data_IF_526866310017
#
_entry.id   IF_526866310017
#
_cell.length_a   1.000
_cell.length_b   1.000
_cell.length_c   1.000
_cell.angle_alpha   90.00
_cell.angle_beta   90.00
_cell.angle_gamma   90.00
#
_symmetry.space_group_name_H-M   'P 1'
#
loop_
_entity.id
_entity.type
_entity.pdbx_description
1 polymer ?
#
# COMPACT_ATOMS: atom_id res chain seq x y z
N UNK A 1 -61.18 -13.57 -82.63
CA UNK A 1 -59.81 -14.03 -82.39
C UNK A 1 -59.21 -12.35 -81.33
N UNK A 2 -58.45 -12.94 -80.22
CA UNK A 2 -59.23 -13.12 -79.02
C UNK A 2 -59.59 -11.69 -78.24
N UNK A 3 -59.91 -11.87 -76.53
CA UNK A 3 -59.31 -12.68 -75.43
C UNK A 3 -60.52 -12.67 -74.20
N UNK A 4 -61.02 -13.24 -74.09
CA UNK A 4 -61.01 -13.72 -72.31
C UNK A 4 -60.83 -12.37 -71.71
N UNK A 5 -62.52 -12.01 -70.96
CA UNK A 5 -63.08 -12.68 -69.95
C UNK A 5 -62.37 -13.58 -68.94
N UNK A 6 -62.06 -13.13 -67.48
CA UNK A 6 -62.39 -11.95 -66.83
C UNK A 6 -61.64 -12.84 -65.22
N UNK A 7 -61.89 -11.86 -64.97
CA UNK A 7 -61.44 -11.35 -63.29
C UNK A 7 -61.65 -13.07 -62.45
N UNK A 8 -60.12 -13.28 -61.95
CA UNK A 8 -60.45 -13.74 -60.50
C UNK A 8 -59.05 -14.35 -59.31
N UNK A 9 -57.89 -13.84 -60.22
CA UNK A 9 -56.85 -13.55 -59.72
C UNK A 9 -56.50 -12.28 -58.65
N UNK A 10 -57.59 -11.76 -58.48
CA UNK A 10 -57.25 -10.42 -57.88
C UNK A 10 -57.11 -10.47 -56.55
N UNK A 11 -57.59 -11.09 -55.62
CA UNK A 11 -57.99 -11.16 -54.36
C UNK A 11 -57.09 -12.03 -53.16
N UNK A 12 -56.09 -13.00 -53.65
CA UNK A 12 -55.63 -13.22 -52.87
C UNK A 12 -54.19 -13.25 -53.04
N UNK A 13 -53.13 -12.48 -53.57
CA UNK A 13 -52.10 -12.58 -53.46
C UNK A 13 -51.41 -10.85 -53.06
N UNK A 14 -52.52 -10.68 -52.34
CA UNK A 14 -52.05 -8.73 -51.81
C UNK A 14 -52.09 -9.06 -50.08
N UNK A 15 -52.06 -9.91 -49.37
CA UNK A 15 -52.17 -10.41 -48.12
C UNK A 15 -51.40 -10.76 -47.07
N UNK A 16 -50.60 -11.68 -48.02
CA UNK A 16 -48.99 -12.04 -47.87
C UNK A 16 -47.71 -11.14 -47.93
N UNK A 17 -47.63 -10.11 -48.46
CA UNK A 17 -46.35 -9.26 -49.00
C UNK A 17 -46.41 -8.00 -47.92
N UNK A 18 -47.52 -7.66 -47.24
CA UNK A 18 -47.07 -6.47 -46.22
C UNK A 18 -46.65 -6.73 -44.85
N UNK A 19 -46.83 -8.39 -44.69
CA UNK A 19 -46.39 -8.61 -43.13
C UNK A 19 -45.10 -8.91 -42.87
N UNK A 20 -44.17 -9.64 -44.34
CA UNK A 20 -42.79 -9.94 -44.40
C UNK A 20 -41.73 -8.18 -44.48
N UNK A 21 -42.78 -7.53 -45.16
CA UNK A 21 -41.55 -6.17 -45.36
C UNK A 21 -41.85 -5.01 -44.38
N UNK A 22 -42.75 -4.81 -43.33
CA UNK A 22 -43.15 -4.05 -42.24
C UNK A 22 -42.19 -5.35 -40.89
N UNK A 23 -41.62 -6.00 -40.83
CA UNK A 23 -40.64 -6.42 -39.64
C UNK A 23 -39.79 -6.58 -40.19
N UNK A 24 -39.03 -6.09 -41.29
CA UNK A 24 -37.28 -5.94 -41.64
C UNK A 24 -36.98 -4.23 -41.10
N UNK A 25 -38.22 -3.65 -41.63
CA UNK A 25 -37.94 -1.98 -41.63
C UNK A 25 -38.30 -1.96 -40.01
N UNK A 26 -38.57 -2.29 -39.03
CA UNK A 26 -38.70 -1.74 -38.03
C UNK A 26 -37.41 -2.34 -36.52
N UNK A 27 -36.85 -3.91 -37.39
CA UNK A 27 -35.69 -4.29 -37.01
C UNK A 27 -34.85 -3.27 -37.42
N UNK A 28 -34.36 -2.62 -38.18
CA UNK A 28 -33.48 -2.13 -38.19
C UNK A 28 -33.84 -0.58 -38.77
N UNK A 29 -34.68 0.22 -38.08
CA UNK A 29 -35.37 1.27 -37.45
C UNK A 29 -34.89 1.17 -36.11
N UNK A 30 -35.19 0.28 -35.41
CA UNK A 30 -34.70 0.02 -33.43
C UNK A 30 -33.23 -0.32 -33.30
N UNK A 31 -32.63 -0.84 -34.51
CA UNK A 31 -30.78 -0.66 -34.70
C UNK A 31 -30.12 0.49 -34.59
N UNK A 32 -30.94 1.46 -34.97
CA UNK A 32 -30.18 2.74 -35.30
C UNK A 32 -30.49 3.60 -33.97
N UNK A 33 -30.94 3.32 -33.26
CA UNK A 33 -31.37 4.84 -32.11
C UNK A 33 -30.62 4.37 -30.94
N UNK A 34 -30.77 2.69 -30.94
CA UNK A 34 -29.68 2.20 -29.28
C UNK A 34 -28.17 2.23 -29.33
N UNK A 35 -27.70 2.94 -28.56
CA UNK A 35 -26.09 3.70 -28.48
C UNK A 35 -25.59 4.21 -28.75
N UNK A 36 -25.82 5.57 -29.06
CA UNK A 36 -24.70 6.31 -29.33
C UNK A 36 -24.98 7.24 -27.61
N UNK A 37 -24.70 6.18 -27.11
CA UNK A 37 -24.02 6.92 -25.77
C UNK A 37 -22.42 6.93 -26.16
N UNK A 38 -22.40 7.81 -26.65
CA UNK A 38 -21.12 8.54 -26.39
C UNK A 38 -20.71 8.45 -24.95
N UNK A 39 -20.02 7.35 -24.60
CA UNK A 39 -18.97 8.17 -23.16
C UNK A 39 -18.24 9.32 -23.43
N UNK A 40 -19.03 10.36 -23.22
CA UNK A 40 -18.34 11.75 -22.82
C UNK A 40 -17.22 11.28 -21.50
N UNK A 41 -15.83 10.71 -21.56
CA UNK A 41 -14.99 10.55 -20.95
C UNK A 41 -15.34 12.22 -20.79
N UNK A 42 -15.79 12.43 -19.46
CA UNK A 42 -15.71 13.92 -18.31
C UNK A 42 -14.56 13.56 -18.00
N UNK A 43 -13.42 14.47 -18.63
CA UNK A 43 -11.74 14.68 -18.62
C UNK A 43 -11.97 15.23 -17.26
N UNK A 44 -11.75 14.62 -16.03
CA UNK A 44 -12.22 14.97 -14.21
C UNK A 44 -11.28 16.41 -14.70
N UNK A 45 -12.05 17.68 -14.73
CA UNK A 45 -10.98 18.89 -14.41
C UNK A 45 -10.77 18.72 -13.44
N UNK A 46 -9.61 19.39 -13.18
CA UNK A 46 -8.61 19.59 -11.88
C UNK A 46 -9.35 20.33 -10.62
N UNK A 47 -9.71 20.46 -10.14
CA UNK A 47 -10.09 21.17 -8.82
C UNK A 47 -9.06 21.47 -8.34
N UNK A 48 -9.09 23.07 -7.96
CA UNK A 48 -7.89 23.90 -7.44
C UNK A 48 -8.20 23.12 -5.66
N UNK A 49 -6.88 22.99 -5.62
CA UNK A 49 -6.33 22.56 -3.79
C UNK A 49 -5.53 23.36 -3.36
N UNK A 50 -5.93 23.35 -1.64
CA UNK A 50 -4.66 24.25 -0.83
C UNK A 50 -3.61 24.02 -1.23
N UNK A 51 -2.89 25.10 -0.97
CA UNK A 51 -1.30 25.06 -1.07
C UNK A 51 -1.15 25.53 -2.86
N UNK A 52 -1.91 24.84 -3.57
CA UNK A 52 -1.72 24.72 -4.90
C UNK A 52 -0.90 25.97 -5.50
N UNK A 53 -0.10 26.56 -6.66
CA UNK A 53 0.61 27.55 -7.29
C UNK A 53 -0.58 28.08 -8.66
N UNK A 54 -0.90 29.21 -8.57
CA UNK A 54 -1.45 29.45 -9.49
C UNK A 54 -1.28 30.55 -10.12
N UNK A 55 -0.82 30.61 -11.53
CA UNK A 55 -0.63 31.47 -12.58
C UNK A 55 -1.81 32.51 -12.87
N UNK A 56 -1.63 33.68 -12.50
CA UNK A 56 -2.93 34.60 -13.04
C UNK A 56 -2.87 35.96 -14.03
N UNK A 57 -3.40 35.49 -14.70
CA UNK A 57 -2.98 36.59 -16.33
C UNK A 57 -3.95 36.70 -17.19
N UNK A 58 -3.86 38.44 -17.17
CA UNK A 58 -5.03 39.44 -17.61
C UNK A 58 -4.35 39.86 -18.97
N UNK A 59 -4.59 39.55 -20.07
CA UNK A 59 -4.09 39.93 -21.24
C UNK A 59 -4.22 41.38 -21.53
N UNK A 60 -5.05 42.03 -21.43
CA UNK A 60 -5.31 43.35 -21.12
C UNK A 60 -4.75 44.35 -19.94
N UNK A 61 -4.08 44.16 -19.47
CA UNK A 61 -3.14 44.56 -18.20
C UNK A 61 -2.02 43.50 -17.68
N UNK A 62 -0.96 43.43 -18.63
CA UNK A 62 0.01 42.24 -17.61
C UNK A 62 0.78 42.91 -16.70
N UNK A 63 0.47 44.16 -15.96
CA UNK A 63 0.89 44.60 -15.02
C UNK A 63 0.27 43.90 -13.50
N UNK A 64 -0.77 43.32 -13.81
CA UNK A 64 -1.43 42.50 -12.88
C UNK A 64 -1.01 41.14 -12.81
N UNK A 65 -0.66 40.71 -13.65
CA UNK A 65 0.16 39.35 -14.15
C UNK A 65 1.08 38.93 -12.61
N UNK A 66 0.74 37.68 -12.05
CA UNK A 66 1.21 37.43 -11.08
C UNK A 66 1.09 35.49 -10.65
N UNK A 67 2.14 35.27 -9.71
CA UNK A 67 1.95 34.20 -9.55
C UNK A 67 1.39 34.05 -7.93
N UNK A 68 0.54 33.37 -7.43
CA UNK A 68 -0.41 33.10 -6.14
C UNK A 68 0.01 31.76 -5.81
N UNK A 69 -0.26 31.68 -4.29
CA UNK A 69 -0.42 30.28 -3.71
C UNK A 69 -1.70 30.49 -3.20
N UNK A 70 -2.62 29.43 -3.37
CA UNK A 70 -4.06 29.35 -2.49
C UNK A 70 -3.22 28.97 -1.13
N UNK A 71 -4.37 29.83 -0.29
CA UNK A 71 -3.99 29.73 1.47
C UNK A 71 -4.75 28.28 1.92
N UNK A 72 -4.62 28.09 2.78
CA UNK A 72 -5.00 26.83 3.53
C UNK A 72 -6.37 27.10 4.37
N UNK A 73 -6.64 28.06 3.92
CA UNK A 73 -8.10 28.90 4.06
C UNK A 73 -9.10 28.56 2.78
N UNK A 74 -8.45 28.36 1.31
CA UNK A 74 -8.77 28.37 -0.30
C UNK A 74 -8.89 29.60 -0.60
N UNK A 75 -8.72 30.81 -0.07
CA UNK A 75 -8.56 32.02 -0.97
C UNK A 75 -6.99 31.88 -1.20
N UNK A 76 -7.40 32.86 -2.58
CA UNK A 76 -6.36 33.66 -2.80
C UNK A 76 -6.35 35.39 -2.78
N UNK A 77 -5.13 36.68 -2.99
CA UNK A 77 -4.79 37.14 -2.71
C UNK A 77 -4.77 37.71 -3.99
N UNK A 78 -5.37 38.73 -4.51
CA UNK A 78 -4.85 39.45 -5.66
C UNK A 78 -5.25 41.46 -5.06
N UNK A 79 -4.55 42.26 -5.75
CA UNK A 79 -4.73 43.62 -5.49
C UNK A 79 -5.35 44.57 -5.45
N UNK A 80 -5.99 44.27 -6.71
CA UNK A 80 -7.14 45.45 -6.82
C UNK A 80 -8.29 44.68 -6.70
N UNK A 81 -8.88 43.10 -7.00
CA UNK A 81 -9.81 42.54 -6.11
C UNK A 81 -10.13 41.98 -4.54
N UNK A 82 -9.12 41.64 -4.45
CA UNK A 82 -8.50 41.54 -2.29
C UNK A 82 -8.88 40.13 -2.48
N UNK A 83 -8.92 39.33 -1.50
CA UNK A 83 -9.15 37.80 -1.19
C UNK A 83 -10.57 37.16 -2.29
N UNK A 84 -10.35 36.35 -3.15
CA UNK A 84 -10.94 35.38 -3.66
C UNK A 84 -11.20 33.90 -3.73
N UNK A 85 -12.22 33.47 -3.55
CA UNK A 85 -11.85 31.56 -3.11
C UNK A 85 -11.75 31.13 -4.36
N UNK A 86 -10.71 30.10 -3.98
CA UNK A 86 -10.47 29.09 -5.31
C UNK A 86 -10.41 28.03 -5.09
N UNK A 87 -10.09 27.37 -3.77
CA UNK A 87 -10.35 25.69 -3.37
C UNK A 87 -11.74 25.55 -4.24
N UNK A 88 -11.70 24.17 -4.47
CA UNK A 88 -12.60 23.90 -4.68
C UNK A 88 -13.58 23.78 -6.13
N UNK A 89 -13.08 25.49 -6.75
CA UNK A 89 -13.27 25.88 -8.13
C UNK A 89 -12.08 25.00 -9.23
N UNK A 90 -12.45 24.96 -10.77
CA UNK A 90 -12.00 25.22 -11.35
C UNK A 90 -11.71 26.07 -11.93
N UNK A 91 -10.00 25.74 -12.73
CA UNK A 91 -9.56 26.64 -13.41
C UNK A 91 -10.82 27.47 -14.29
N UNK A 92 -11.44 27.02 -14.93
CA UNK A 92 -11.90 27.64 -16.00
C UNK A 92 -13.43 28.54 -15.39
N UNK A 93 -13.62 28.05 -13.79
CA UNK A 93 -15.05 28.37 -13.01
C UNK A 93 -14.14 29.66 -12.46
N UNK A 94 -12.88 29.73 -11.58
CA UNK A 94 -12.02 30.62 -11.48
C UNK A 94 -11.51 31.78 -12.36
N UNK A 95 -11.21 31.40 -13.74
CA UNK A 95 -11.03 32.58 -14.34
C UNK A 95 -12.67 33.37 -14.89
N UNK A 96 -13.21 32.45 -14.95
CA UNK A 96 -15.11 33.38 -14.86
C UNK A 96 -15.64 34.00 -13.93
N UNK A 97 -14.94 33.93 -12.42
CA UNK A 97 -15.14 34.35 -11.61
C UNK A 97 -14.09 36.02 -11.61
N UNK A 98 -12.63 35.69 -11.61
CA UNK A 98 -11.88 36.38 -11.55
C UNK A 98 -12.53 38.05 -12.69
N UNK A 99 -12.42 37.28 -13.78
CA UNK A 99 -13.07 37.79 -14.85
C UNK A 99 -14.11 39.16 -14.60
N UNK A 100 -15.32 38.21 -14.38
CA UNK A 100 -16.76 38.93 -13.94
C UNK A 100 -16.07 39.97 -12.72
N UNK A 101 -15.39 39.82 -11.35
CA UNK A 101 -14.43 40.64 -10.59
C UNK A 101 -13.47 41.86 -11.29
N UNK A 102 -13.07 41.43 -12.13
CA UNK A 102 -12.59 42.86 -12.78
C UNK A 102 -13.34 43.37 -13.83
N UNK A 103 -13.87 43.24 -14.50
CA UNK A 103 -14.88 44.24 -14.99
C UNK A 103 -15.77 45.11 -14.12
N UNK A 104 -16.01 44.93 -13.19
CA UNK A 104 -16.39 45.29 -11.79
C UNK A 104 -15.63 46.79 -11.21
N UNK A 105 -14.13 46.28 -11.45
CA UNK A 105 -13.65 47.47 -11.04
C UNK A 105 -12.86 47.93 -11.85
N UNK A 106 -12.69 47.47 -13.10
CA UNK A 106 -11.96 48.33 -14.43
C UNK A 106 -12.93 47.43 -15.69
N UNK A 107 -13.25 48.33 -16.38
CA UNK A 107 -13.94 47.96 -17.53
C UNK A 107 -13.40 47.61 -18.55
N UNK A 108 -12.29 47.96 -18.88
CA UNK A 108 -11.15 47.39 -19.50
C UNK A 108 -10.38 46.02 -19.66
N UNK A 109 -10.71 45.22 -18.64
CA UNK A 109 -10.60 43.81 -18.38
C UNK A 109 -11.21 42.96 -18.01
N UNK A 110 -11.36 42.17 -19.15
CA UNK A 110 -12.90 41.06 -19.84
C UNK A 110 -12.67 39.93 -19.24
N UNK A 111 -11.03 39.80 -19.63
CA UNK A 111 -10.55 38.19 -19.18
C UNK A 111 -9.27 38.05 -18.62
N UNK A 112 -9.63 37.07 -17.74
CA UNK A 112 -8.86 36.92 -17.03
C UNK A 112 -7.89 35.04 -17.98
N UNK A 113 -6.82 34.41 -17.23
CA UNK A 113 -6.34 33.26 -17.46
C UNK A 113 -5.62 32.37 -16.26
N UNK A 114 -6.10 31.37 -15.94
CA UNK A 114 -5.50 30.76 -14.67
C UNK A 114 -5.33 29.59 -14.84
N UNK A 115 -3.87 29.40 -14.73
CA UNK A 115 -3.31 27.78 -15.11
C UNK A 115 -2.51 27.63 -13.72
N UNK A 116 -2.19 26.38 -13.54
CA UNK A 116 -1.97 25.85 -12.11
C UNK A 116 -0.15 25.95 -12.76
N UNK A 117 0.67 26.29 -12.01
CA UNK A 117 2.27 26.44 -11.71
C UNK A 117 2.61 24.49 -11.42
N UNK A 118 1.98 24.42 -10.01
CA UNK A 118 2.61 23.74 -8.92
C UNK A 118 1.28 22.65 -8.21
N UNK A 119 1.06 21.62 -8.74
CA UNK A 119 -0.03 20.92 -7.65
C UNK A 119 0.56 20.40 -6.79
N UNK A 120 0.60 20.87 -5.55
CA UNK A 120 1.04 21.10 -4.45
C UNK A 120 -0.20 20.25 -3.35
N UNK A 121 -1.40 20.62 -3.73
CA UNK A 121 -2.47 19.82 -3.00
C UNK A 121 -2.54 18.75 -3.24
N UNK A 122 -2.57 18.18 -4.54
CA UNK A 122 -2.80 16.13 -4.00
C UNK A 122 -1.12 15.40 -4.21
N UNK A 123 -0.80 15.48 -3.03
CA UNK A 123 0.46 15.13 -2.67
C UNK A 123 0.94 13.58 -2.10
N UNK A 124 1.89 13.10 -2.22
CA UNK A 124 2.11 11.69 -1.32
C UNK A 124 3.54 11.50 -0.76
N UNK A 125 4.13 10.87 0.06
CA UNK A 125 5.30 10.55 0.60
C UNK A 125 5.95 9.34 -0.14
N UNK A 126 7.32 9.02 -0.54
CA UNK A 126 7.68 7.97 -0.89
C UNK A 126 9.14 7.95 -0.25
N UNK A 127 9.02 6.86 0.31
CA UNK A 127 9.69 6.89 1.58
C UNK A 127 10.90 4.93 1.52
N UNK A 128 12.15 4.92 1.86
CA UNK A 128 12.41 3.45 2.10
C UNK A 128 13.43 3.27 0.58
N UNK A 129 13.38 1.91 0.11
CA UNK A 129 14.08 1.51 -1.10
C UNK A 129 14.00 1.88 -2.56
N UNK A 130 13.16 3.20 -2.44
CA UNK A 130 13.11 4.20 -4.38
C UNK A 130 13.96 4.33 -4.57
N UNK A 131 14.24 4.68 -5.95
CA UNK A 131 15.52 5.40 -6.76
C UNK A 131 15.60 7.00 -5.94
N UNK A 132 13.92 7.68 -6.42
CA UNK A 132 13.81 8.69 -6.31
C UNK A 132 13.05 9.14 -4.98
N UNK A 133 13.68 9.14 -3.57
CA UNK A 133 12.21 8.99 -2.20
C UNK A 133 12.20 10.68 -2.44
N UNK A 134 11.12 10.93 -1.67
CA UNK A 134 10.58 12.37 -1.24
C UNK A 134 9.18 12.82 -1.60
N UNK A 135 8.77 13.82 -0.85
CA UNK A 135 7.30 14.36 -1.75
C UNK A 135 7.25 14.16 -3.15
N UNK A 136 6.07 14.06 -3.32
CA UNK A 136 6.24 14.34 -4.87
C UNK A 136 4.11 14.58 -5.01
N UNK A 137 4.43 15.23 -6.14
CA UNK A 137 2.67 15.89 -5.99
C UNK A 137 2.48 15.41 -7.78
N UNK A 138 0.95 15.88 -7.61
CA UNK A 138 0.51 15.14 -8.93
C UNK A 138 -0.79 16.10 -9.06
N UNK A 139 -1.18 16.28 -10.48
CA UNK A 139 -3.03 16.75 -10.80
C UNK A 139 -3.76 15.67 -10.41
N UNK A 140 -3.77 14.25 -10.67
CA UNK A 140 -4.34 13.50 -10.20
C UNK A 140 -3.32 12.57 -9.79
N UNK A 141 -4.13 11.96 -8.54
CA UNK A 141 -2.89 11.00 -7.68
C UNK A 141 -3.22 9.59 -8.81
N UNK A 142 -2.00 9.26 -9.86
CA UNK A 142 -2.03 7.74 -10.30
C UNK A 142 -2.21 6.08 -9.00
N UNK A 143 -2.16 5.41 -10.15
CA UNK A 143 -2.37 4.09 -9.29
C UNK A 143 -0.54 3.70 -8.47
N UNK A 144 -0.30 3.27 -7.51
CA UNK A 144 0.59 3.00 -6.96
C UNK A 144 1.68 2.08 -7.64
N UNK A 145 1.64 1.32 -8.99
CA UNK A 145 2.40 1.20 -9.72
C UNK A 145 3.28 2.20 -10.42
N UNK A 146 2.38 3.52 -11.19
CA UNK A 146 2.78 4.21 -11.68
C UNK A 146 3.55 5.05 -10.64
N UNK A 147 3.10 5.35 -9.44
CA UNK A 147 3.95 6.22 -8.77
C UNK A 147 5.16 5.63 -8.23
N UNK A 148 5.31 4.50 -8.14
CA UNK A 148 6.21 3.75 -8.49
C UNK A 148 7.98 3.81 -9.33
N UNK A 149 7.13 4.35 -10.28
CA UNK A 149 7.37 4.39 -11.46
C UNK A 149 7.81 5.67 -11.80
N UNK A 150 7.54 6.41 -11.64
CA UNK A 150 7.81 7.82 -11.49
C UNK A 150 8.65 8.52 -10.34
N UNK A 151 9.09 7.48 -9.48
CA UNK A 151 9.92 7.85 -8.30
C UNK A 151 11.59 6.81 -9.29
N UNK A 152 11.60 6.96 -10.47
CA UNK A 152 12.73 5.93 -11.32
C UNK A 152 12.17 4.33 -10.67
N UNK A 153 11.57 4.10 -9.78
CA UNK A 153 11.54 2.60 -9.63
C UNK A 153 11.97 2.39 -8.35
N UNK A 154 12.27 1.15 -8.08
CA UNK A 154 12.39 0.44 -7.18
C UNK A 154 14.58 0.70 -6.84
N UNK A 155 15.31 0.28 -5.68
CA UNK A 155 16.33 0.16 -5.54
C UNK A 155 16.65 -1.32 -5.85
N UNK A 156 17.83 -2.05 -6.11
CA UNK A 156 18.14 -3.02 -6.16
C UNK A 156 18.03 -3.58 -4.77
N UNK A 157 18.17 -3.07 -3.97
CA UNK A 157 17.55 -3.70 -2.34
C UNK A 157 16.25 -3.69 -1.78
N UNK A 158 14.93 -2.87 -2.73
CA UNK A 158 13.97 -2.73 -2.62
C UNK A 158 12.91 -3.99 -2.26
N UNK A 159 12.37 -4.44 -1.88
CA UNK A 159 10.97 -5.32 -1.93
C UNK A 159 9.71 -4.82 -2.33
N UNK A 160 9.35 -5.50 -3.37
CA UNK A 160 7.74 -4.63 -4.01
C UNK A 160 7.12 -5.84 -3.44
N UNK A 161 7.41 -7.19 -2.48
CA UNK A 161 6.53 -8.25 -2.20
C UNK A 161 5.37 -7.54 -0.92
N UNK A 162 6.16 -6.28 -0.13
CA UNK A 162 6.00 -5.98 1.14
C UNK A 162 5.48 -4.66 1.22
N UNK A 163 5.23 -3.70 -0.02
CA UNK A 163 5.04 -2.24 -0.32
C UNK A 163 4.51 -1.82 0.76
N UNK A 164 4.60 -0.89 1.64
CA UNK A 164 3.81 -0.65 3.20
C UNK A 164 2.89 0.91 2.52
N UNK A 165 1.77 0.91 2.59
CA UNK A 165 0.94 2.31 2.10
C UNK A 165 0.68 2.89 3.80
N UNK A 166 0.92 3.82 4.64
CA UNK A 166 0.37 4.21 5.52
C UNK A 166 -0.10 5.69 5.31
N UNK A 167 -1.52 5.47 5.67
CA UNK A 167 -2.89 6.54 5.17
C UNK A 167 -2.63 8.27 5.61
N UNK A 168 -2.72 8.61 4.55
CA UNK A 168 -2.76 10.24 5.75
C UNK A 168 -4.17 10.54 5.75
N UNK A 169 -3.95 12.28 6.16
CA UNK A 169 -5.50 13.04 6.48
C UNK A 169 -6.03 12.41 7.68
N UNK A 170 -7.71 12.20 6.85
CA UNK A 170 -8.74 12.02 8.11
C UNK A 170 -8.49 10.47 8.27
N UNK A 171 -7.71 9.69 7.63
CA UNK A 171 -7.29 8.56 7.90
C UNK A 171 -5.88 7.67 8.40
N UNK A 172 -5.17 8.99 8.86
CA UNK A 172 -3.83 9.02 9.59
C UNK A 172 -3.87 7.51 10.93
N UNK A 173 -2.87 7.09 9.90
CA UNK A 173 -1.99 5.53 11.01
C UNK A 173 -3.62 4.40 10.56
N UNK A 174 -3.58 4.05 9.55
CA UNK A 174 -3.75 3.13 9.22
C UNK A 174 -2.68 2.44 8.05
N UNK A 175 -2.43 1.13 8.10
CA UNK A 175 -1.39 0.93 7.51
C UNK A 175 -1.90 0.01 6.65
N UNK A 176 -1.57 -0.55 5.27
CA UNK A 176 -1.94 -1.58 4.27
C UNK A 176 -0.45 -1.82 3.70
N UNK A 177 -0.58 -3.57 3.98
CA UNK A 177 0.44 -3.99 2.97
C UNK A 177 -0.10 -4.59 1.85
N UNK A 178 1.14 -3.98 0.69
CA UNK A 178 0.52 -4.80 -0.35
C UNK A 178 1.83 -5.61 -0.86
N UNK A 179 1.18 -6.46 -1.99
CA UNK A 179 1.75 -7.34 -2.60
C UNK A 179 2.43 -6.35 -4.26
N UNK A 180 3.01 -5.98 -4.39
CA UNK A 180 3.51 -5.50 -5.53
C UNK A 180 3.59 -6.49 -6.57
N UNK A 181 4.54 -7.36 -6.25
CA UNK A 181 5.10 -8.12 -7.18
C UNK A 181 4.00 -9.01 -7.34
N UNK A 182 3.66 -9.58 -6.68
CA UNK A 182 2.44 -10.57 -7.15
C UNK A 182 1.32 -9.60 -8.13
N UNK A 183 0.75 -8.56 -7.80
CA UNK A 183 0.18 -7.92 -9.04
C UNK A 183 0.68 -7.75 -10.09
N UNK A 184 1.80 -7.61 -10.57
CA UNK A 184 2.96 -7.25 -11.68
C UNK A 184 3.42 -9.01 -12.32
N UNK A 185 3.22 -9.84 -11.22
CA UNK A 185 3.64 -11.35 -11.93
C UNK A 185 2.04 -11.88 -12.26
N UNK A 186 0.88 -11.21 -11.74
CA UNK A 186 -0.61 -11.61 -12.10
C UNK A 186 -0.88 -11.22 -13.16
N UNK A 187 -0.39 -9.63 -13.47
CA UNK A 187 -1.01 -8.68 -14.93
C UNK A 187 -2.10 -8.09 -14.26
N UNK A 188 -2.47 -8.13 -13.01
CA UNK A 188 -3.78 -7.71 -12.14
C UNK A 188 -3.79 -6.23 -11.29
N UNK A 189 -2.53 -5.29 -11.97
CA UNK A 189 -2.39 -3.77 -11.77
C UNK A 189 -3.91 -3.15 -10.51
N UNK A 190 -4.98 -3.34 -11.60
CA UNK A 190 -6.21 -3.17 -11.82
C UNK A 190 -6.58 -3.28 -9.99
N UNK A 191 -6.11 -4.23 -9.24
CA UNK A 191 -6.85 -5.10 -8.06
C UNK A 191 -5.34 -4.09 -6.69
N UNK A 192 -4.40 -3.35 -7.50
CA UNK A 192 -3.81 -2.49 -6.18
C UNK A 192 -4.46 -1.52 -5.67
N UNK A 193 -4.37 -1.14 -4.28
CA UNK A 193 -5.23 -0.59 -3.42
C UNK A 193 -4.94 1.32 -3.90
N UNK A 194 -5.93 2.01 -4.25
CA UNK A 194 -5.89 3.13 -4.62
C UNK A 194 -5.33 4.46 -3.27
N UNK A 195 -4.38 4.49 -4.05
CA UNK A 195 -3.42 5.77 -3.05
C UNK A 195 -3.83 7.36 -2.88
N UNK A 196 -3.54 7.37 -2.01
CA UNK A 196 -5.06 9.15 -1.68
C UNK A 196 -3.59 9.82 -1.25
N UNK A 197 -4.33 11.75 -1.18
CA UNK A 197 -3.65 12.45 -0.92
C UNK A 197 -3.07 12.32 0.56
N UNK A 198 -1.55 12.32 0.42
CA UNK A 198 -1.17 12.59 1.96
C UNK A 198 -0.67 10.98 2.29
N UNK A 199 -0.73 10.15 1.48
CA UNK A 199 -0.23 8.87 1.86
C UNK A 199 0.85 8.66 1.79
N UNK A 200 1.90 7.80 2.60
CA UNK A 200 3.27 7.73 2.97
C UNK A 200 3.57 6.17 2.13
N UNK A 201 3.83 6.13 1.48
CA UNK A 201 4.61 4.89 0.50
C UNK A 201 6.18 4.14 1.12
N UNK A 202 6.19 3.97 1.85
CA UNK A 202 7.42 2.68 1.98
C UNK A 202 7.54 1.58 1.74
N UNK A 203 8.80 1.72 0.71
CA UNK A 203 9.09 0.45 0.27
C UNK A 203 10.68 -0.26 1.13
N UNK A 204 10.27 -1.16 1.87
CA UNK A 204 10.93 -1.46 2.63
C UNK A 204 12.50 -2.29 2.11
N UNK A 205 13.60 -2.75 2.45
CA UNK A 205 14.68 -3.77 2.25
C UNK A 205 14.50 -4.88 2.27
N UNK A 206 14.67 -5.56 1.29
CA UNK A 206 14.51 -6.80 0.95
C UNK A 206 15.57 -7.36 2.04
N UNK A 207 14.66 -8.78 2.59
CA UNK A 207 15.28 -9.76 3.90
C UNK A 207 16.69 -10.15 3.49
N UNK A 208 17.03 -9.80 4.51
CA UNK A 208 19.11 -10.88 4.61
C UNK A 208 19.95 -9.87 2.91
N UNK A 209 19.35 -8.71 2.74
CA UNK A 209 20.74 -8.21 1.57
C UNK A 209 21.28 -6.98 2.79
N UNK A 210 22.09 -7.62 3.91
CA UNK A 210 23.11 -6.66 3.78
C UNK A 210 24.56 -6.60 2.82
N UNK A 211 24.52 -4.97 2.60
CA UNK A 211 25.57 -5.13 2.00
C UNK A 211 27.10 -5.27 2.50
N UNK A 212 28.00 -6.04 2.03
CA UNK A 212 29.08 -6.83 2.78
C UNK A 212 29.92 -5.78 3.08
N UNK A 213 29.87 -4.78 2.83
CA UNK A 213 31.19 -3.23 3.81
C UNK A 213 30.57 -3.44 5.43
N UNK A 214 29.75 -3.26 5.30
CA UNK A 214 29.27 -2.55 7.15
C UNK A 214 28.98 -3.73 7.72
N UNK A 215 28.97 -5.60 7.76
CA UNK A 215 28.55 -6.46 8.33
C UNK A 215 29.82 -6.92 8.78
N UNK A 216 30.76 -6.63 9.56
CA UNK A 216 32.08 -7.58 9.98
C UNK A 216 31.73 -8.02 12.02
N UNK A 217 30.64 -7.06 12.35
CA UNK A 217 30.92 -7.17 14.15
C UNK A 217 29.52 -8.06 14.43
N UNK A 218 28.30 -7.82 13.83
CA UNK A 218 26.80 -8.26 14.40
C UNK A 218 26.60 -10.17 12.90
N UNK A 219 27.53 -10.37 12.20
CA UNK A 219 26.87 -11.70 11.36
C UNK A 219 26.51 -12.67 12.04
N UNK A 220 27.71 -12.72 13.04
CA UNK A 220 27.15 -14.52 13.68
C UNK A 220 25.92 -15.14 14.96
N UNK A 221 25.49 -13.93 15.27
CA UNK A 221 24.63 -14.06 15.60
C UNK A 221 22.69 -14.01 14.54
N UNK A 222 23.23 -13.66 13.49
CA UNK A 222 21.69 -13.77 12.24
C UNK A 222 21.76 -14.90 11.72
N UNK A 223 22.46 -15.94 11.82
CA UNK A 223 22.42 -17.12 11.10
C UNK A 223 22.07 -17.84 12.23
N UNK A 224 21.52 -18.13 13.06
CA UNK A 224 20.84 -18.93 14.26
C UNK A 224 19.78 -19.57 13.91
N UNK A 225 19.10 -20.86 14.06
CA UNK A 225 17.73 -21.34 14.46
C UNK A 225 17.76 -21.82 16.07
N UNK A 226 16.53 -21.47 16.70
CA UNK A 226 16.09 -21.53 17.70
C UNK A 226 15.37 -23.13 17.97
N UNK A 227 15.66 -23.75 18.52
CA UNK A 227 14.99 -24.76 18.76
C UNK A 227 14.95 -24.98 20.78
N UNK A 228 13.80 -24.92 20.77
CA UNK A 228 13.12 -24.94 22.55
C UNK A 228 12.38 -25.94 23.02
N UNK A 229 11.76 -26.53 24.34
CA UNK A 229 10.72 -26.66 24.42
C UNK A 229 11.56 -28.88 24.74
N UNK A 230 10.84 -29.43 24.47
CA UNK A 230 10.77 -31.11 24.77
C UNK A 230 11.44 -31.84 24.13
N UNK A 231 13.15 -30.87 23.67
CA UNK A 231 13.79 -31.90 22.95
C UNK A 231 15.12 -32.14 23.65
N UNK A 232 16.24 -32.73 23.50
CA UNK A 232 17.32 -33.75 24.16
C UNK A 232 18.30 -32.41 24.37
N UNK A 233 18.66 -31.64 23.21
CA UNK A 233 19.06 -30.19 23.42
C UNK A 233 18.76 -29.26 22.66
N UNK A 234 17.90 -28.35 23.95
CA UNK A 234 17.62 -26.81 23.51
C UNK A 234 18.52 -26.05 22.61
N UNK A 235 18.20 -25.15 22.33
CA UNK A 235 19.61 -24.36 22.40
C UNK A 235 18.99 -23.57 20.97
N UNK A 236 20.55 -22.67 20.62
CA UNK A 236 20.39 -22.37 18.77
C UNK A 236 21.20 -22.92 18.18
N UNK A 237 21.04 -23.43 16.87
CA UNK A 237 21.74 -24.27 16.20
C UNK A 237 22.28 -23.02 15.02
N UNK A 238 23.45 -23.14 14.58
CA UNK A 238 23.79 -22.45 13.16
C UNK A 238 22.71 -22.86 11.91
N UNK A 239 22.60 -21.71 11.09
CA UNK A 239 21.73 -21.57 10.26
C UNK A 239 22.53 -22.25 8.89
N UNK A 240 21.82 -23.31 7.81
CA UNK A 240 22.39 -24.54 6.87
C UNK A 240 21.44 -23.65 5.88
N UNK A 241 21.88 -23.63 4.71
CA UNK A 241 20.88 -23.29 3.20
C UNK A 241 20.15 -24.37 3.25
N UNK A 242 18.81 -24.61 3.14
CA UNK A 242 17.65 -25.93 2.80
C UNK A 242 17.45 -26.94 4.45
N UNK A 243 17.86 -26.55 4.98
CA UNK A 243 17.49 -26.66 6.90
C UNK A 243 16.07 -27.12 7.07
N UNK A 244 16.00 -28.08 7.27
CA UNK A 244 14.39 -28.45 7.56
C UNK A 244 13.76 -28.50 8.77
N UNK A 245 12.72 -28.71 9.50
CA UNK A 245 12.27 -28.67 10.93
C UNK A 245 12.67 -30.20 11.34
N UNK A 246 12.70 -31.30 10.89
CA UNK A 246 13.04 -32.77 10.82
C UNK A 246 14.70 -33.09 11.26
N UNK A 247 15.69 -31.97 10.76
CA UNK A 247 17.05 -31.57 10.48
C UNK A 247 17.26 -30.75 11.56
N UNK A 248 16.76 -29.65 12.01
CA UNK A 248 16.67 -29.12 13.03
C UNK A 248 16.41 -29.67 14.67
N UNK A 249 15.64 -30.53 14.41
CA UNK A 249 14.95 -31.19 15.42
C UNK A 249 16.25 -32.70 15.85
N UNK A 250 16.89 -32.95 14.73
CA UNK A 250 17.62 -33.79 14.96
C UNK A 250 18.92 -33.56 15.50
N UNK A 251 19.66 -32.17 14.91
CA UNK A 251 20.70 -31.43 15.70
C UNK A 251 20.48 -31.29 17.11
N UNK A 252 18.78 -30.94 17.80
CA UNK A 252 18.81 -30.50 19.04
C UNK A 252 19.05 -32.07 19.93
N UNK A 253 19.62 -32.85 19.13
CA UNK A 253 19.37 -34.21 19.83
C UNK A 253 18.38 -35.14 19.36
N UNK A 254 17.34 -34.71 18.74
CA UNK A 254 15.85 -35.36 18.48
C UNK A 254 15.12 -35.01 19.88
N UNK A 255 13.46 -35.30 19.62
CA UNK A 255 12.41 -35.31 20.46
C UNK A 255 12.78 -35.78 21.76
N UNK A 256 12.76 -35.14 22.97
CA UNK A 256 12.21 -36.13 24.48
C UNK A 256 11.34 -36.89 24.67
N UNK A 257 11.43 -37.97 25.70
CA UNK A 257 10.68 -38.75 25.53
C UNK A 257 9.36 -38.10 26.25
N UNK A 258 9.07 -37.06 26.43
CA UNK A 258 7.76 -36.26 27.06
C UNK A 258 7.68 -35.33 25.96
N UNK A 259 8.59 -35.58 24.64
CA UNK A 259 7.33 -34.62 23.64
C UNK A 259 5.68 -34.78 23.32
N UNK A 260 5.38 -33.22 22.53
CA UNK A 260 4.41 -33.83 21.84
C UNK A 260 4.78 -32.95 20.32
N UNK A 261 4.97 -34.64 19.70
CA UNK A 261 5.43 -34.00 18.23
C UNK A 261 4.30 -34.02 17.50
N UNK A 262 3.21 -34.33 17.92
CA UNK A 262 1.81 -33.59 16.55
C UNK A 262 1.46 -32.26 17.16
N UNK A 263 2.13 -31.04 17.97
CA UNK A 263 1.55 -30.04 18.50
C UNK A 263 2.85 -29.05 18.63
N UNK A 264 4.07 -29.60 17.81
CA UNK A 264 5.14 -28.59 17.50
C UNK A 264 4.77 -27.29 16.72
N UNK A 265 5.85 -25.87 16.97
CA UNK A 265 4.95 -24.88 16.55
C UNK A 265 6.35 -24.31 15.80
N UNK A 266 5.73 -24.06 15.01
CA UNK A 266 7.02 -23.60 14.03
C UNK A 266 6.78 -21.87 13.81
N UNK A 267 7.58 -21.12 15.19
CA UNK A 267 7.44 -19.65 14.68
C UNK A 267 8.22 -18.76 13.91
N UNK A 268 7.67 -18.52 12.93
CA UNK A 268 8.56 -17.70 12.28
C UNK A 268 8.79 -16.65 11.66
N UNK A 269 10.17 -15.92 11.82
CA UNK A 269 10.59 -14.71 11.85
C UNK A 269 10.35 -13.71 10.80
N UNK A 270 9.63 -12.94 10.25
CA UNK A 270 10.04 -12.42 8.90
C UNK A 270 10.46 -11.18 9.60
N UNK A 271 10.94 -10.92 10.29
CA UNK A 271 11.23 -9.50 10.98
C UNK A 271 10.20 -8.54 11.52
N UNK A 272 9.20 -8.58 11.49
CA UNK A 272 8.19 -7.56 11.72
C UNK A 272 6.71 -8.62 12.44
N UNK A 273 6.25 -9.61 11.83
CA UNK A 273 5.59 -10.23 12.93
C UNK A 273 5.94 -11.88 13.01
N UNK A 274 5.47 -12.34 14.10
CA UNK A 274 5.81 -13.81 14.56
C UNK A 274 4.71 -14.55 14.43
N UNK A 275 4.64 -15.40 12.61
CA UNK A 275 3.20 -16.49 12.22
C UNK A 275 3.78 -17.73 12.87
N UNK A 276 2.95 -18.31 13.87
CA UNK A 276 3.02 -19.88 14.49
C UNK A 276 2.06 -21.37 13.69
N UNK A 277 2.91 -21.73 12.85
CA UNK A 277 2.76 -22.83 11.89
C UNK A 277 2.69 -24.11 12.63
N UNK A 278 1.50 -24.62 13.13
CA UNK A 278 1.25 -25.97 14.13
C UNK A 278 2.28 -27.42 13.07
N UNK A 279 3.15 -27.88 13.14
CA UNK A 279 3.34 -29.23 11.96
C UNK A 279 3.56 -30.56 13.44
N UNK A 280 2.60 -31.11 12.47
CA UNK A 280 3.32 -32.51 12.82
C UNK A 280 4.10 -33.50 12.14
N UNK A 281 5.05 -33.32 13.44
CA UNK A 281 5.89 -34.24 13.48
C UNK A 281 6.04 -35.55 13.26
N UNK A 282 4.83 -35.94 13.95
CA UNK A 282 5.16 -37.71 13.57
C UNK A 282 4.25 -38.38 12.76
N UNK A 283 2.94 -37.45 11.76
CA UNK A 283 3.00 -37.69 10.48
C UNK A 283 3.44 -37.67 9.82
N UNK A 284 4.12 -36.70 9.62
CA UNK A 284 5.58 -36.40 8.89
C UNK A 284 6.69 -37.49 8.74
N UNK A 285 7.36 -37.67 9.79
CA UNK A 285 8.22 -39.00 10.14
C UNK A 285 7.21 -40.24 9.08
N UNK A 286 5.84 -40.28 9.23
CA UNK A 286 5.50 -41.60 9.13
C UNK A 286 5.24 -41.22 7.61
N UNK A 287 4.30 -40.62 6.93
CA UNK A 287 4.17 -40.53 5.78
C UNK A 287 4.72 -39.38 4.72
N UNK A 288 5.75 -38.66 5.10
CA UNK A 288 6.50 -38.00 4.63
C UNK A 288 5.56 -36.78 4.19
N UNK A 289 4.66 -36.39 4.87
CA UNK A 289 3.76 -35.08 5.09
C UNK A 289 3.04 -34.54 6.23
N UNK A 290 3.05 -33.53 6.23
CA UNK A 290 3.24 -32.35 4.96
C UNK A 290 4.93 -32.48 4.42
N UNK A 291 4.71 -31.69 2.72
CA UNK A 291 6.12 -31.47 2.58
C UNK A 291 6.86 -30.86 3.50
N UNK A 292 8.42 -31.29 3.15
CA UNK A 292 9.18 -30.76 3.47
C UNK A 292 9.17 -29.11 4.08
N UNK A 293 9.13 -28.83 5.40
CA UNK A 293 9.79 -27.46 5.92
C UNK A 293 10.63 -26.75 5.68
N UNK A 294 11.01 -25.86 5.43
CA UNK A 294 12.46 -25.45 5.18
C UNK A 294 12.34 -24.13 6.45
N UNK A 295 13.55 -24.13 7.27
CA UNK A 295 13.45 -23.25 7.89
C UNK A 295 13.79 -21.56 7.59
N UNK A 296 13.72 -20.57 7.99
CA UNK A 296 14.91 -19.70 7.43
C UNK A 296 15.49 -18.95 8.77
N UNK A 297 16.11 -18.28 8.39
CA UNK A 297 17.20 -17.60 9.54
C UNK A 297 16.45 -16.92 10.75
N UNK A 298 16.91 -17.31 12.09
CA UNK A 298 16.38 -16.43 13.75
C UNK A 298 14.91 -17.12 13.86
N UNK A 299 14.25 -18.17 13.02
CA UNK A 299 13.03 -18.72 13.25
C UNK A 299 13.35 -19.77 14.19
N UNK A 300 12.27 -20.16 15.11
CA UNK A 300 12.07 -21.02 16.40
C UNK A 300 11.02 -21.70 16.72
N UNK A 301 11.75 -22.99 16.96
CA UNK A 301 10.87 -24.38 16.17
C UNK A 301 10.30 -24.69 17.89
N UNK A 302 9.20 -24.50 18.48
CA UNK A 302 8.71 -24.91 19.80
C UNK A 302 8.41 -26.18 19.86
N UNK A 303 8.69 -27.24 20.70
CA UNK A 303 8.35 -28.50 21.05
C UNK A 303 7.45 -28.83 22.52
N UNK A 304 6.26 -28.68 22.25
CA UNK A 304 5.71 -28.43 23.63
C UNK A 304 5.94 -29.88 24.65
N UNK A 305 5.72 -30.11 25.41
CA UNK A 305 5.46 -31.29 26.30
C UNK A 305 4.33 -32.24 26.34
N UNK A 306 3.99 -33.05 26.13
CA UNK A 306 2.80 -34.08 25.84
C UNK A 306 2.20 -33.64 27.57
N UNK A 307 1.04 -33.42 27.16
CA UNK A 307 0.42 -33.37 28.16
C UNK A 307 -0.55 -34.51 28.95
N UNK A 308 -0.03 -35.51 30.01
CA UNK A 308 -0.75 -36.39 30.27
C UNK A 308 -1.33 -35.60 32.01
N UNK A 309 -2.66 -35.83 32.03
CA UNK A 309 -3.18 -35.10 32.81
C UNK A 309 -3.26 -35.96 34.19
N UNK A 310 -3.10 -35.45 35.42
CA UNK A 310 -3.44 -34.62 36.43
C UNK A 310 -2.57 -33.53 37.46
N UNK A 311 -3.24 -32.35 37.29
CA UNK A 311 -3.03 -31.45 38.58
C UNK A 311 -1.31 -30.87 38.00
N UNK A 312 -1.29 -29.94 37.22
CA UNK A 312 -0.62 -28.84 37.20
C UNK A 312 -0.78 -27.24 36.77
N UNK A 313 -1.30 -26.35 36.94
CA UNK A 313 -1.35 -24.98 36.19
C UNK A 313 -0.51 -24.24 35.39
N UNK A 314 -1.22 -23.59 34.75
CA UNK A 314 -1.08 -22.52 34.27
C UNK A 314 0.52 -22.29 34.18
N UNK A 315 0.71 -22.69 32.81
CA UNK A 315 2.36 -22.79 31.91
C UNK A 315 1.67 -21.54 31.09
N UNK A 316 0.40 -21.76 30.50
CA UNK A 316 0.12 -20.51 29.20
C UNK A 316 0.54 -18.94 29.34
N UNK A 317 1.21 -18.79 30.23
CA UNK A 317 1.37 -17.58 30.99
C UNK A 317 2.71 -16.92 30.58
N UNK A 318 3.73 -17.84 30.31
CA UNK A 318 4.78 -17.43 30.73
C UNK A 318 5.38 -17.42 28.90
N UNK A 319 4.80 -17.53 27.75
CA UNK A 319 4.79 -16.75 26.21
C UNK A 319 4.89 -15.42 26.30
N UNK A 320 3.76 -15.27 27.40
CA UNK A 320 3.58 -13.51 26.95
C UNK A 320 4.64 -12.44 27.60
N UNK A 321 5.04 -13.41 29.26
CA UNK A 321 5.98 -12.41 29.58
C UNK A 321 7.74 -12.25 29.36
N UNK A 322 7.74 -13.38 28.45
CA UNK A 322 9.63 -12.69 28.15
C UNK A 322 9.43 -12.05 26.81
N UNK A 323 8.41 -11.25 26.40
CA UNK A 323 8.15 -9.93 25.52
C UNK A 323 8.27 -8.92 26.02
N UNK A 324 7.95 -8.74 27.30
CA UNK A 324 7.75 -7.63 27.99
C UNK A 324 8.87 -7.01 28.61
N UNK A 325 9.74 -8.06 29.35
CA UNK A 325 10.80 -8.20 30.22
C UNK A 325 12.29 -7.48 29.04
N UNK A 326 11.68 -7.95 28.22
CA UNK A 326 13.47 -7.40 27.57
C UNK A 326 13.51 -5.90 27.08
N UNK A 327 12.21 -5.49 27.03
CA UNK A 327 11.88 -4.13 26.49
C UNK A 327 12.40 -3.14 27.49
N UNK A 328 11.68 -3.43 28.91
CA UNK A 328 11.79 -2.81 30.61
C UNK A 328 13.36 -2.42 30.91
N UNK A 329 13.99 -3.87 30.73
CA UNK A 329 15.63 -3.71 30.86
C UNK A 329 16.66 -2.99 30.05
N UNK A 330 16.13 -2.74 28.87
CA UNK A 330 16.65 -1.93 27.79
C UNK A 330 16.22 -0.68 27.50
N UNK A 331 15.51 -0.14 28.37
CA UNK A 331 15.08 1.29 28.86
C UNK A 331 15.37 1.85 29.80
N UNK A 332 15.55 0.74 30.70
CA UNK A 332 16.52 1.43 32.23
C UNK A 332 17.95 1.74 31.96
N UNK A 333 18.62 0.73 31.55
CA UNK A 333 20.00 1.11 31.02
C UNK A 333 20.37 2.26 29.93
N UNK A 334 19.08 2.62 29.59
CA UNK A 334 19.60 3.89 28.58
C UNK A 334 19.04 5.22 29.42
N UNK A 335 18.58 4.81 30.58
CA UNK A 335 17.91 6.18 31.87
C UNK A 335 18.66 6.63 32.57
N UNK A 336 19.94 5.63 33.19
CA UNK A 336 20.25 6.18 33.83
C UNK A 336 21.55 7.19 33.78
N UNK A 337 21.37 8.95 33.76
CA UNK A 337 22.74 9.64 33.44
C UNK A 337 23.77 8.96 34.84
N UNK A 338 25.39 8.57 33.69
CA UNK A 338 26.09 8.70 33.85
C UNK A 338 27.15 10.02 35.16
N UNK A 339 26.30 10.44 36.12
CA UNK A 339 26.55 11.67 36.84
C UNK A 339 28.20 11.07 37.81
N UNK A 340 29.26 11.21 37.46
CA UNK A 340 30.03 12.07 37.72
C UNK A 340 30.40 12.53 39.02
N UNK A 341 31.85 11.80 39.63
CA UNK A 341 32.07 11.93 40.46
C UNK A 341 31.85 13.20 41.68
N UNK A 342 32.40 12.96 43.01
CA UNK A 342 33.18 14.07 43.89
C UNK A 342 33.26 13.60 44.80
N UNK A 343 34.77 13.99 45.68
CA UNK A 343 35.40 13.67 46.47
C UNK A 343 35.17 14.31 47.60
N UNK A 344 35.86 14.10 49.04
CA UNK A 344 35.36 14.42 50.71
C UNK A 344 34.38 13.28 51.10
N UNK A 345 35.23 12.77 52.64
CA UNK A 345 35.85 12.84 52.96
C UNK A 345 35.36 12.59 54.82
N UNK A 346 35.81 12.14 55.05
CA UNK A 346 36.11 12.21 56.97
C UNK A 346 35.19 10.54 57.87
N UNK A 347 36.08 10.29 58.15
CA UNK A 347 36.10 9.38 59.57
C UNK A 347 34.90 8.36 59.99
N UNK A 348 35.40 7.20 60.24
CA UNK A 348 35.22 6.91 61.62
C UNK A 348 36.11 6.14 62.69
N UNK A 349 35.86 6.50 63.70
CA UNK A 349 36.54 5.84 65.24
C UNK A 349 36.69 4.38 64.85
N UNK A 350 37.51 3.42 65.56
CA UNK A 350 38.01 3.57 66.73
C UNK A 350 39.47 2.91 66.96
#
# INVERSE_FOLDING_TARGET
MPINVMYWSILWRKRRMITRVARIAVVFGLAFVGCLTASQDAMAEYVIGSEDVLEISFWQDPALNRQVTVGLDGSISLDVIGQVEAAGNTTTELENELARLMYRLRENVSQASVSIVEYRYNHIYIIGQANVPGKKAFEEIPDLWTIINESGGVTPLGDLSRVTIIRGGDDAGQIEIVNVHEALASGQLDNLPKVRRQDTIEIPRMPGQVLSGEVARSTDRKNLIYVIGAVNLPGAISFEDNIDVAEALAYAGGPSEAADLCKAQLILKDGYYAQTVMFDLEEYSRTGKPARYIMGKEDMLLVPVRRQGFLASNVGILAAALGAITTAILIYDRLSPSDGGRATGGGVAY
#
